data_IF_116111298419
#
_entry.id   IF_116111298419
#
_cell.length_a   1.000
_cell.length_b   1.000
_cell.length_c   1.000
_cell.angle_alpha   90.00
_cell.angle_beta   90.00
_cell.angle_gamma   90.00
#
_symmetry.space_group_name_H-M   'P 1'
#
loop_
_entity.id
_entity.type
_entity.pdbx_description
1 polymer ?
#
# COMPACT_ATOMS: atom_id res chain seq x y z
N UNK A 1 -20.78 -29.88 -14.33
CA UNK A 1 -20.94 -28.88 -15.53
C UNK A 1 -21.50 -27.17 -15.28
N UNK A 2 -19.93 -26.47 -14.72
CA UNK A 2 -20.18 -25.24 -14.48
C UNK A 2 -19.59 -23.96 -15.51
N UNK A 3 -20.18 -23.36 -16.55
CA UNK A 3 -19.54 -22.07 -17.00
C UNK A 3 -18.30 -22.03 -16.97
N UNK A 4 -17.79 -22.29 -18.61
CA UNK A 4 -16.86 -21.77 -19.34
C UNK A 4 -17.02 -20.81 -19.87
N UNK A 5 -17.26 -19.65 -18.87
CA UNK A 5 -17.34 -18.06 -19.47
C UNK A 5 -16.39 -17.30 -19.48
N UNK A 6 -15.68 -16.88 -20.26
CA UNK A 6 -15.15 -15.94 -20.24
C UNK A 6 -13.99 -15.37 -19.67
N UNK A 7 -13.00 -15.91 -19.93
CA UNK A 7 -11.41 -15.67 -19.77
C UNK A 7 -11.06 -14.79 -21.01
N UNK A 8 -11.43 -13.59 -20.43
CA UNK A 8 -10.33 -12.60 -21.13
C UNK A 8 -8.66 -12.69 -21.79
N UNK A 9 -8.57 -13.58 -23.26
CA UNK A 9 -7.26 -13.88 -23.14
C UNK A 9 -6.23 -13.01 -23.20
N UNK A 10 -5.34 -12.88 -22.36
CA UNK A 10 -4.51 -12.27 -22.24
C UNK A 10 -3.54 -12.39 -23.48
N UNK A 11 -2.94 -10.97 -23.67
CA UNK A 11 -2.08 -10.62 -24.59
C UNK A 11 -0.75 -11.94 -24.85
N UNK A 12 -0.01 -12.16 -25.33
CA UNK A 12 0.84 -13.30 -25.60
C UNK A 12 1.88 -12.18 -24.86
N UNK A 13 2.40 -11.21 -25.32
CA UNK A 13 3.17 -10.52 -24.53
C UNK A 13 3.23 -10.81 -22.87
N UNK A 14 1.72 -10.23 -22.10
CA UNK A 14 1.64 -10.48 -21.09
C UNK A 14 1.93 -11.88 -20.40
N UNK A 15 1.44 -12.80 -21.18
CA UNK A 15 1.20 -13.99 -20.43
C UNK A 15 3.00 -14.50 -20.49
N UNK A 16 3.96 -14.32 -21.70
CA UNK A 16 5.27 -14.47 -21.32
C UNK A 16 5.63 -13.64 -20.23
N UNK A 17 4.90 -12.01 -19.93
CA UNK A 17 5.50 -11.24 -18.71
C UNK A 17 5.10 -12.33 -16.80
N UNK A 18 3.89 -12.96 -17.60
CA UNK A 18 3.25 -13.78 -16.08
C UNK A 18 4.40 -15.12 -15.88
N UNK A 19 4.78 -15.75 -17.00
CA UNK A 19 6.01 -17.16 -16.98
C UNK A 19 6.86 -16.99 -16.56
N UNK A 20 7.44 -15.43 -16.70
CA UNK A 20 8.72 -15.05 -16.09
C UNK A 20 8.38 -14.76 -14.80
N UNK A 21 7.29 -13.77 -14.30
CA UNK A 21 7.23 -13.89 -13.08
C UNK A 21 6.92 -15.35 -11.99
N UNK A 22 6.24 -16.09 -12.74
CA UNK A 22 5.93 -17.53 -12.12
C UNK A 22 7.61 -18.37 -12.23
N UNK A 23 8.27 -18.58 -12.96
CA UNK A 23 9.67 -18.99 -12.95
C UNK A 23 10.33 -18.40 -12.28
N UNK A 24 10.53 -17.26 -12.17
CA UNK A 24 11.15 -16.18 -10.87
C UNK A 24 10.94 -16.72 -9.83
N UNK A 25 9.55 -16.64 -9.10
CA UNK A 25 8.84 -17.08 -7.92
C UNK A 25 9.26 -18.53 -7.28
N UNK A 26 9.43 -19.72 -8.72
CA UNK A 26 10.39 -21.14 -8.29
C UNK A 26 11.64 -20.48 -8.04
N UNK A 27 12.62 -19.99 -9.00
CA UNK A 27 13.79 -19.95 -8.64
C UNK A 27 13.86 -19.41 -6.95
N UNK A 28 13.24 -18.55 -6.65
CA UNK A 28 13.23 -18.32 -5.26
C UNK A 28 12.73 -19.33 -4.12
N UNK A 29 12.32 -20.11 -4.95
CA UNK A 29 11.96 -21.59 -3.44
C UNK A 29 11.08 -21.19 -2.47
N UNK A 30 11.28 -20.97 -1.29
CA UNK A 30 10.73 -20.77 -0.05
C UNK A 30 10.73 -19.19 0.15
N UNK A 31 9.38 -18.50 -0.03
CA UNK A 31 9.17 -16.91 0.05
C UNK A 31 8.62 -16.54 0.48
N UNK A 32 9.02 -15.57 1.91
CA UNK A 32 7.79 -14.27 2.68
C UNK A 32 7.31 -13.13 1.65
N UNK A 33 7.14 -12.99 1.50
CA UNK A 33 5.68 -11.70 0.57
C UNK A 33 5.66 -10.96 1.26
N UNK A 34 6.12 -9.45 1.44
CA UNK A 34 5.75 -8.23 2.03
C UNK A 34 4.35 -8.02 1.77
N UNK A 35 3.34 -8.45 2.65
CA UNK A 35 2.00 -7.94 1.56
C UNK A 35 1.29 -6.80 2.48
N UNK A 36 0.86 -5.62 1.98
CA UNK A 36 0.23 -4.33 2.03
C UNK A 36 -1.40 -4.52 1.91
N UNK A 37 -1.54 -5.38 0.77
CA UNK A 37 -2.98 -5.56 0.69
C UNK A 37 -3.77 -4.61 -0.50
N UNK A 38 -2.30 -3.70 -1.32
CA UNK A 38 -2.35 -3.05 -2.39
C UNK A 38 -2.06 -4.24 -3.64
N UNK A 39 -2.86 -3.31 -5.01
CA UNK A 39 -2.74 -4.65 -6.13
C UNK A 39 -1.46 -5.45 -6.26
N UNK A 40 -0.77 -4.46 -6.20
CA UNK A 40 0.70 -5.17 -6.93
C UNK A 40 1.51 -6.29 -5.46
N UNK A 41 0.90 -5.93 -3.91
CA UNK A 41 2.07 -6.69 -3.35
C UNK A 41 0.32 -7.84 -3.01
N UNK A 42 -0.49 -7.71 -3.61
CA UNK A 42 -1.82 -8.77 -3.23
C UNK A 42 -1.76 -9.39 -4.41
N UNK A 43 -1.65 -9.30 -5.77
CA UNK A 43 -1.28 -9.84 -6.89
C UNK A 43 -0.14 -11.03 -6.92
N UNK A 44 1.20 -10.46 -6.21
CA UNK A 44 2.38 -11.12 -6.18
C UNK A 44 1.98 -12.42 -5.00
N UNK A 45 1.40 -12.00 -4.35
CA UNK A 45 1.20 -13.12 -3.32
C UNK A 45 0.75 -13.84 -3.49
N UNK A 46 -1.16 -13.37 -4.08
CA UNK A 46 -1.65 -14.46 -4.82
C UNK A 46 -0.61 -15.75 -5.96
N UNK A 47 0.09 -14.90 -6.89
CA UNK A 47 0.63 -15.77 -7.86
C UNK A 47 1.74 -16.61 -7.18
N UNK A 48 2.64 -15.73 -6.19
CA UNK A 48 3.31 -16.80 -5.43
C UNK A 48 2.27 -18.51 -4.79
N UNK A 49 1.52 -17.65 -3.90
CA UNK A 49 0.64 -18.51 -3.56
C UNK A 49 0.16 -20.13 -4.69
N UNK A 50 -0.39 -19.25 -5.82
CA UNK A 50 -0.28 -20.68 -6.89
C UNK A 50 0.70 -21.15 -7.77
N UNK A 51 1.82 -20.94 -7.24
CA UNK A 51 3.28 -21.75 -7.66
C UNK A 51 3.69 -22.16 -6.96
N UNK A 52 3.90 -21.57 -5.44
CA UNK A 52 4.83 -21.97 -4.56
C UNK A 52 3.86 -22.89 -3.76
N UNK A 53 2.33 -22.43 -3.47
CA UNK A 53 1.60 -23.49 -2.34
C UNK A 53 2.11 -23.13 -1.08
N UNK A 54 2.35 -24.23 -0.11
CA UNK A 54 2.71 -24.02 1.13
C UNK A 54 4.24 -23.77 1.20
N UNK A 55 5.26 -23.21 0.04
CA UNK A 55 6.35 -22.52 0.58
C UNK A 55 6.45 -21.06 0.57
N UNK A 56 5.08 -20.82 0.41
CA UNK A 56 5.18 -18.96 0.85
C UNK A 56 4.48 -18.59 1.87
N UNK A 57 4.42 -17.40 2.36
CA UNK A 57 3.76 -17.12 3.65
C UNK A 57 4.04 -15.59 3.05
N UNK A 58 2.45 -14.70 3.13
CA UNK A 58 2.14 -13.08 3.41
C UNK A 58 2.49 -12.81 4.42
N UNK A 59 3.54 -11.64 4.37
CA UNK A 59 3.49 -11.40 6.32
C UNK A 59 3.01 -9.54 5.91
N UNK A 60 2.38 -9.22 6.81
CA UNK A 60 1.10 -7.92 7.01
C UNK A 60 1.95 -7.23 8.17
N UNK A 61 2.43 -6.46 8.05
CA UNK A 61 2.89 -5.28 9.41
C UNK A 61 1.39 -4.80 9.57
N UNK A 62 1.35 -5.10 11.04
CA UNK A 62 0.35 -4.46 11.74
C UNK A 62 1.01 -2.67 12.17
N UNK A 63 1.17 -1.92 11.54
CA UNK A 63 1.84 -0.93 11.59
C UNK A 63 0.56 0.37 11.67
N UNK A 64 0.71 1.46 13.22
CA UNK A 64 -0.10 2.26 13.34
C UNK A 64 -0.55 3.52 12.18
N UNK A 65 0.86 3.13 10.87
CA UNK A 65 0.39 3.74 9.83
C UNK A 65 -0.71 3.31 8.66
N UNK A 66 -1.10 1.72 9.00
CA UNK A 66 -1.80 1.15 7.83
C UNK A 66 -3.00 1.30 8.57
N UNK A 67 -3.93 1.92 7.79
CA UNK A 67 -5.24 2.24 8.19
C UNK A 67 -6.43 1.11 8.62
N UNK A 68 -7.45 0.52 9.35
CA UNK A 68 -7.89 0.04 9.93
C UNK A 68 -8.84 -1.20 8.67
N UNK A 69 -9.51 -0.38 8.35
CA UNK A 69 -10.19 -0.66 6.81
C UNK A 69 -9.17 -1.12 5.62
N UNK A 70 -7.94 -0.60 5.44
CA UNK A 70 -7.45 -0.95 5.00
C UNK A 70 -6.63 -2.89 5.26
N UNK A 71 -5.87 -3.20 6.17
CA UNK A 71 -6.00 -3.95 7.14
C UNK A 71 -6.77 -5.00 6.78
N UNK A 72 -7.80 -5.00 7.17
CA UNK A 72 -9.34 -5.85 7.04
C UNK A 72 -9.06 -6.29 5.57
N UNK A 73 -9.46 -5.19 4.29
CA UNK A 73 -10.01 -6.07 3.37
C UNK A 73 -8.80 -6.65 2.82
N UNK A 74 -7.31 -5.91 3.31
CA UNK A 74 -6.44 -7.11 3.12
C UNK A 74 -6.64 -8.67 3.62
N UNK A 75 -6.79 -9.00 4.88
CA UNK A 75 -6.92 -9.77 5.19
C UNK A 75 -7.99 -10.62 4.95
N UNK A 76 -9.28 -9.92 4.44
CA UNK A 76 -10.42 -11.07 4.11
C UNK A 76 -10.11 -10.86 2.43
N UNK A 77 -9.09 -10.01 1.37
CA UNK A 77 -8.72 -10.85 0.21
C UNK A 77 -7.68 -12.15 0.22
N UNK A 78 -6.92 -12.35 1.52
CA UNK A 78 -5.84 -13.45 1.38
C UNK A 78 -6.82 -14.66 2.16
N UNK A 79 -8.05 -14.07 2.93
CA UNK A 79 -8.50 -15.63 3.38
C UNK A 79 -9.50 -15.88 1.89
N UNK A 80 -10.26 -14.88 1.21
CA UNK A 80 -10.69 -15.15 -0.01
C UNK A 80 -9.93 -16.34 -1.06
N UNK A 81 -8.76 -15.97 -1.20
CA UNK A 81 -7.42 -16.74 -2.13
C UNK A 81 -6.67 -17.53 -1.55
N UNK A 82 -6.99 -17.89 -0.14
CA UNK A 82 -6.66 -19.09 0.13
C UNK A 82 -4.99 -18.54 0.84
N UNK A 83 -4.75 -17.49 0.95
CA UNK A 83 -3.34 -16.75 0.68
C UNK A 83 -2.90 -16.94 2.81
N UNK A 84 -1.77 -18.06 2.62
CA UNK A 84 -1.28 -17.86 4.32
C UNK A 84 -0.96 -16.66 4.19
N UNK A 85 -0.73 -16.19 5.58
CA UNK A 85 -0.85 -14.71 6.04
C UNK A 85 -0.54 -15.02 7.32
N UNK A 86 0.49 -13.95 7.83
CA UNK A 86 1.07 -13.57 9.10
C UNK A 86 0.72 -12.34 9.33
N UNK A 87 0.24 -11.61 10.65
CA UNK A 87 0.31 -10.11 10.94
C UNK A 87 1.52 -9.83 11.76
N UNK A 88 2.68 -9.68 11.57
CA UNK A 88 3.49 -8.95 12.65
C UNK A 88 3.40 -7.73 12.82
N UNK A 89 3.42 -7.09 14.21
CA UNK A 89 3.31 -5.94 15.25
C UNK A 89 4.98 -5.26 14.15
N UNK A 90 4.98 -4.20 14.66
CA UNK A 90 6.02 -2.93 13.61
C UNK A 90 6.19 -1.39 14.89
N UNK A 91 7.54 -1.51 15.00
CA UNK A 91 7.89 -0.37 16.24
C UNK A 91 8.23 0.72 15.44
N UNK A 92 7.86 1.19 13.75
CA UNK A 92 8.38 2.21 13.45
C UNK A 92 8.44 3.55 14.29
N UNK A 93 6.98 3.62 14.84
CA UNK A 93 6.97 4.78 15.99
C UNK A 93 7.37 5.46 16.93
N UNK A 94 8.65 4.13 16.83
CA UNK A 94 9.46 4.39 18.09
C UNK A 94 11.00 4.55 17.36
N UNK A 95 11.08 4.73 16.23
CA UNK A 95 11.84 5.22 16.00
C UNK A 95 12.00 6.75 15.51
N UNK A 96 12.93 7.18 16.24
CA UNK A 96 12.44 8.91 15.55
C UNK A 96 12.88 9.71 14.52
N UNK A 97 13.99 8.73 13.84
CA UNK A 97 13.99 9.49 11.87
C UNK A 97 12.83 8.85 11.44
N UNK A 98 12.01 7.69 12.07
CA UNK A 98 10.93 8.20 11.21
C UNK A 98 9.48 8.98 11.53
N UNK A 99 9.84 9.15 13.11
CA UNK A 99 8.72 10.28 13.52
C UNK A 99 8.95 11.56 12.88
N UNK A 100 10.26 11.83 12.64
CA UNK A 100 10.86 13.38 11.81
C UNK A 100 9.89 13.91 10.76
N UNK A 101 9.05 12.62 10.23
CA UNK A 101 8.68 12.88 8.88
C UNK A 101 9.30 13.52 7.71
N UNK A 102 10.54 13.64 7.45
CA UNK A 102 11.43 13.74 6.63
C UNK A 102 11.07 12.90 4.86
N UNK A 103 12.00 13.11 3.74
CA UNK A 103 11.90 12.65 2.99
C UNK A 103 12.65 11.19 2.94
N UNK A 104 13.01 10.87 3.98
CA UNK A 104 13.22 9.25 4.31
C UNK A 104 12.50 8.83 4.61
N UNK A 105 11.48 9.28 5.99
CA UNK A 105 10.17 8.12 6.33
C UNK A 105 9.86 6.83 5.50
N UNK A 106 9.64 6.97 4.07
CA UNK A 106 9.50 5.80 3.48
C UNK A 106 10.75 4.84 3.75
N UNK A 107 11.88 5.10 3.99
CA UNK A 107 13.05 4.20 3.80
C UNK A 107 12.75 3.87 5.67
N UNK A 108 12.82 4.08 6.22
CA UNK A 108 12.73 4.11 8.01
C UNK A 108 11.71 2.71 8.44
N UNK A 109 10.71 3.18 7.71
CA UNK A 109 9.60 2.16 7.25
C UNK A 109 9.78 1.03 6.53
N UNK A 110 10.20 0.90 5.86
CA UNK A 110 10.74 -0.31 4.87
C UNK A 110 11.57 -1.03 5.55
N UNK A 111 12.96 -0.35 5.94
CA UNK A 111 14.00 -0.90 7.19
C UNK A 111 13.51 -1.56 8.32
N UNK A 112 12.37 -1.09 8.86
CA UNK A 112 11.83 -1.91 9.72
C UNK A 112 10.68 -2.93 9.42
N UNK A 113 10.12 -3.06 8.49
CA UNK A 113 9.88 -4.16 8.36
C UNK A 113 10.38 -5.21 7.62
N UNK A 114 11.34 -5.12 6.96
CA UNK A 114 11.62 -6.06 6.77
C UNK A 114 13.02 -6.35 7.51
N UNK A 115 13.76 -5.71 8.58
CA UNK A 115 14.24 -6.49 9.62
C UNK A 115 13.03 -7.19 10.26
N UNK A 116 12.12 -7.10 10.51
CA UNK A 116 11.27 -7.88 11.31
C UNK A 116 10.70 -9.18 10.57
N UNK A 117 11.15 -8.95 9.23
CA UNK A 117 10.96 -10.30 8.22
C UNK A 117 11.99 -11.20 8.24
N UNK A 118 13.17 -10.28 8.41
CA UNK A 118 14.61 -11.03 8.47
C UNK A 118 14.28 -11.91 9.67
N UNK A 119 14.23 -11.28 10.73
CA UNK A 119 14.06 -11.81 12.20
C UNK A 119 12.65 -13.45 12.53
N UNK A 120 11.91 -12.66 11.39
CA UNK A 120 10.95 -14.13 11.62
C UNK A 120 11.31 -14.94 10.47
N UNK A 121 12.19 -15.24 9.46
CA UNK A 121 12.57 -16.08 8.41
C UNK A 121 13.68 -16.96 9.62
N UNK A 122 14.38 -16.05 10.14
CA UNK A 122 15.22 -16.90 11.12
C UNK A 122 14.64 -17.46 12.30
N UNK A 123 13.86 -16.68 13.25
CA UNK A 123 13.15 -17.83 14.06
C UNK A 123 12.37 -19.14 13.64
N UNK A 124 12.37 -19.15 12.86
CA UNK A 124 11.38 -19.97 12.00
C UNK A 124 12.13 -21.79 11.69
N UNK A 125 12.93 -21.50 12.38
CA UNK A 125 14.30 -22.50 12.45
C UNK A 125 14.17 -23.17 11.01
N UNK A 126 15.25 -24.38 11.34
CA UNK A 126 15.81 -24.74 9.88
C UNK A 126 14.94 -25.57 9.40
N UNK A 127 14.17 -26.08 9.72
CA UNK A 127 12.90 -26.88 8.64
C UNK A 127 12.10 -25.71 8.02
N UNK A 128 12.15 -24.58 8.48
CA UNK A 128 11.36 -23.68 7.58
C UNK A 128 11.82 -22.87 6.65
N UNK A 129 13.22 -22.87 6.90
CA UNK A 129 13.87 -22.73 6.16
C UNK A 129 13.88 -21.62 5.11
N UNK A 130 13.21 -20.37 5.05
CA UNK A 130 12.82 -19.48 3.95
C UNK A 130 14.01 -18.44 3.33
N UNK A 131 14.25 -19.12 2.27
CA UNK A 131 15.04 -18.74 1.01
C UNK A 131 14.93 -17.48 0.75
N UNK A 132 13.68 -16.38 0.64
CA UNK A 132 14.19 -14.80 0.38
C UNK A 132 12.93 -14.23 1.00
N UNK A 133 13.01 -12.62 0.50
CA UNK A 133 11.84 -11.99 0.85
C UNK A 133 11.63 -11.50 -0.26
N UNK A 134 10.22 -11.01 -1.01
CA UNK A 134 10.11 -10.59 -1.78
C UNK A 134 8.91 -9.31 -1.26
N UNK A 135 8.87 -8.12 -1.99
CA UNK A 135 7.92 -7.02 -2.25
C UNK A 135 7.52 -6.76 -3.60
N UNK A 136 6.28 -6.05 -4.06
CA UNK A 136 5.05 -5.80 -4.70
C UNK A 136 5.89 -4.90 -5.29
N UNK A 137 6.89 -3.83 -5.80
CA UNK A 137 7.71 -3.21 -6.92
C UNK A 137 7.59 -3.29 -8.02
N UNK A 138 7.12 -2.70 -8.89
CA UNK A 138 6.66 -2.82 -10.35
C UNK A 138 7.69 -1.71 -11.22
N UNK A 139 7.56 -2.16 -12.83
CA UNK A 139 8.50 -1.16 -13.37
C UNK A 139 7.91 0.66 -13.15
N UNK A 140 6.70 0.77 -13.30
CA UNK A 140 6.24 2.06 -13.02
C UNK A 140 7.11 3.09 -11.37
N UNK A 141 7.61 2.08 -10.98
CA UNK A 141 7.64 2.21 -9.76
C UNK A 141 9.39 3.13 -9.75
N UNK A 142 9.94 2.65 -10.76
CA UNK A 142 11.28 3.32 -11.49
C UNK A 142 11.39 4.78 -11.97
N UNK A 143 12.19 5.21 -11.16
CA UNK A 143 12.35 6.57 -12.19
C UNK A 143 11.89 7.75 -11.18
N UNK A 144 10.80 7.29 -9.77
CA UNK A 144 10.15 8.21 -8.60
C UNK A 144 12.06 7.88 -7.55
N UNK A 145 11.96 9.21 -7.19
CA UNK A 145 12.32 9.22 -5.51
C UNK A 145 11.44 8.36 -4.77
N UNK A 146 12.05 7.27 -4.54
CA UNK A 146 11.27 6.04 -3.69
C UNK A 146 12.40 5.54 -2.69
N UNK A 147 12.35 6.39 -1.29
CA UNK A 147 13.49 5.74 0.00
C UNK A 147 13.16 4.90 0.40
N UNK A 148 12.09 3.94 -0.08
CA UNK A 148 11.72 2.44 0.26
C UNK A 148 12.25 1.28 0.10
N UNK A 149 12.85 1.74 -1.76
CA UNK A 149 13.18 0.67 -2.29
C UNK A 149 14.74 0.93 -2.09
N UNK A 150 15.26 2.05 -1.74
CA UNK A 150 17.01 1.64 -0.64
C UNK A 150 16.89 0.76 0.10
N UNK A 151 16.43 1.06 1.24
CA UNK A 151 15.50 -0.48 1.73
C UNK A 151 15.62 -1.74 1.93
N UNK A 152 14.88 -1.73 0.35
CA UNK A 152 14.88 -3.42 0.25
C UNK A 152 15.99 -3.29 -0.54
N UNK A 153 16.82 -2.99 -1.42
CA UNK A 153 18.06 -3.19 -1.76
C UNK A 153 19.52 -3.58 -0.34
N UNK A 154 19.04 -2.93 0.40
CA UNK A 154 19.99 -3.33 1.78
C UNK A 154 19.66 -4.37 2.16
N UNK A 155 18.36 -5.07 1.81
CA UNK A 155 17.86 -6.30 3.02
C UNK A 155 17.97 -7.18 1.80
N UNK A 156 18.51 -7.32 0.74
CA UNK A 156 18.08 -8.08 -0.21
C UNK A 156 17.10 -8.69 -0.92
N UNK A 157 16.27 -7.66 -0.58
CA UNK A 157 14.88 -8.20 -1.09
C UNK A 157 14.69 -8.03 -2.42
N UNK A 158 13.80 -9.24 -3.20
CA UNK A 158 13.46 -9.36 -4.34
C UNK A 158 12.48 -8.95 -4.63
N UNK A 159 12.49 -8.80 -6.40
CA UNK A 159 11.55 -7.34 -6.70
C UNK A 159 11.04 -8.05 -7.95
N UNK A 160 9.69 -9.62 -7.62
CA UNK A 160 9.45 -10.43 -9.25
C UNK A 160 8.84 -9.59 -10.05
N UNK A 161 7.83 -8.78 -9.48
CA UNK A 161 7.36 -8.36 -10.68
C UNK A 161 7.84 -7.57 -11.48
N UNK A 162 8.86 -6.79 -10.85
CA UNK A 162 9.86 -5.88 -11.83
C UNK A 162 10.59 -6.26 -12.22
N UNK A 163 10.91 -7.86 -11.68
CA UNK A 163 11.97 -8.31 -12.68
C UNK A 163 11.21 -9.29 -13.80
N UNK A 164 10.00 -9.26 -13.97
CA UNK A 164 9.34 -9.87 -14.69
C UNK A 164 9.08 -9.13 -15.55
N UNK A 165 9.39 -7.41 -15.52
CA UNK A 165 8.77 -6.33 -16.58
C UNK A 165 7.45 -5.83 -16.65
N UNK A 166 6.58 -6.26 -15.21
CA UNK A 166 5.61 -5.70 -15.43
C UNK A 166 5.25 -4.67 -14.90
N UNK A 167 4.39 -4.04 -15.23
CA UNK A 167 4.05 -2.66 -15.25
C UNK A 167 2.77 -2.45 -14.32
N UNK A 168 2.10 -1.16 -14.02
CA UNK A 168 0.91 -1.80 -13.20
C UNK A 168 -0.26 -1.80 -13.51
N UNK A 169 -0.42 -1.17 -14.85
CA UNK A 169 -1.69 -1.49 -15.46
C UNK A 169 -1.41 -3.14 -15.95
N UNK A 170 -0.25 -3.41 -16.44
CA UNK A 170 -0.27 -5.16 -16.60
C UNK A 170 -0.42 -6.04 -15.38
N UNK A 171 -0.17 -5.48 -14.24
CA UNK A 171 -0.43 -6.22 -13.13
C UNK A 171 -2.02 -5.99 -12.86
N UNK A 172 -3.06 -4.93 -13.20
CA UNK A 172 -4.51 -4.84 -12.83
C UNK A 172 -5.10 -5.56 -14.02
N UNK A 173 -4.05 -6.02 -15.29
CA UNK A 173 -5.09 -7.11 -16.22
C UNK A 173 -4.95 -8.83 -15.53
N UNK A 174 -3.55 -8.98 -15.51
CA UNK A 174 -2.97 -10.58 -14.96
C UNK A 174 -4.57 -10.30 -13.74
N UNK A 175 -4.66 -9.57 -12.93
CA UNK A 175 -5.53 -9.62 -11.57
C UNK A 175 -7.21 -9.64 -12.24
N UNK A 176 -7.69 -8.65 -12.99
CA UNK A 176 -8.60 -8.88 -13.56
C UNK A 176 -9.06 -10.27 -14.38
N UNK A 177 -7.94 -10.74 -15.14
CA UNK A 177 -8.13 -12.07 -16.11
C UNK A 177 -7.85 -13.20 -14.89
N UNK A 178 -7.73 -13.07 -13.89
CA UNK A 178 -7.93 -14.04 -12.77
C UNK A 178 -9.07 -14.01 -11.81
N UNK A 179 -9.47 -13.26 -12.11
CA UNK A 179 -10.69 -13.09 -11.58
C UNK A 179 -10.95 -12.24 -9.45
N UNK A 180 -9.67 -11.77 -9.66
CA UNK A 180 -9.10 -11.06 -8.64
C UNK A 180 -9.72 -9.71 -7.92
N UNK A 181 -10.23 -9.69 -7.20
CA UNK A 181 -11.54 -8.18 -6.59
C UNK A 181 -10.37 -7.49 -6.60
N UNK A 182 -9.35 -7.18 -6.40
CA UNK A 182 -8.71 -6.09 -6.09
C UNK A 182 -7.76 -5.54 -7.39
N UNK A 183 -8.43 -5.91 -8.55
CA UNK A 183 -8.06 -5.19 -10.12
C UNK A 183 -8.41 -3.73 -10.10
N UNK A 184 -9.19 -3.26 -9.72
CA UNK A 184 -9.62 -1.62 -9.70
C UNK A 184 -9.20 -1.52 -8.33
N UNK A 185 -8.60 -1.80 -7.23
CA UNK A 185 -8.79 -1.31 -5.85
C UNK A 185 -7.96 -0.02 -6.59
N UNK A 186 -8.32 1.38 -5.87
CA UNK A 186 -7.29 2.37 -5.71
C UNK A 186 -6.06 2.18 -5.12
N UNK A 187 -4.64 3.08 -5.54
CA UNK A 187 -3.84 3.06 -4.92
C UNK A 187 -4.05 3.67 -3.20
N UNK A 188 -3.67 2.77 -2.14
CA UNK A 188 -3.51 3.13 -1.01
C UNK A 188 -2.36 3.31 -0.44
N UNK A 189 -2.21 4.71 -0.13
CA UNK A 189 -0.83 5.06 0.65
C UNK A 189 -1.26 4.82 2.02
N UNK A 190 -0.06 4.78 2.86
CA UNK A 190 0.24 4.97 4.41
C UNK A 190 -0.87 6.27 4.80
N UNK A 191 -1.41 6.17 6.22
CA UNK A 191 -1.73 7.34 6.70
C UNK A 191 -0.73 8.43 7.05
N UNK A 192 0.56 8.07 7.41
CA UNK A 192 1.15 8.89 7.55
C UNK A 192 1.94 9.94 6.16
N UNK A 193 1.30 9.37 4.85
CA UNK A 193 1.28 10.12 3.92
C UNK A 193 0.96 11.19 3.40
N UNK A 194 -0.18 11.22 5.08
CA UNK A 194 -1.35 12.39 4.84
C UNK A 194 -1.11 13.61 5.71
N UNK A 195 -0.06 13.55 6.30
CA UNK A 195 0.85 14.40 7.37
C UNK A 195 2.00 15.09 6.49
N UNK A 196 1.70 16.48 6.87
CA UNK A 196 2.75 17.43 6.02
C UNK A 196 3.98 17.27 6.86
N UNK A 197 4.67 17.01 5.57
CA UNK A 197 6.16 16.98 6.12
C UNK A 197 7.29 18.20 6.62
N UNK A 198 8.21 17.30 7.85
CA UNK A 198 8.45 17.97 8.73
C UNK A 198 7.47 18.29 9.84
N UNK A 199 6.27 17.64 9.95
CA UNK A 199 5.29 17.47 10.98
C UNK A 199 5.41 16.39 11.71
N UNK A 200 5.75 16.09 13.05
CA UNK A 200 6.02 15.04 13.85
C UNK A 200 5.35 13.77 13.56
N UNK A 201 5.23 12.87 13.34
CA UNK A 201 4.29 11.65 13.12
C UNK A 201 4.14 10.84 14.52
N UNK A 202 3.11 10.93 14.97
CA UNK A 202 2.33 10.36 16.24
C UNK A 202 1.68 9.54 16.11
N UNK A 203 1.10 8.68 17.15
CA UNK A 203 -0.10 7.98 17.49
C UNK A 203 -1.52 8.81 17.27
N UNK A 204 -1.63 9.69 18.05
CA UNK A 204 -2.66 10.69 18.11
C UNK A 204 -2.69 11.00 16.62
N UNK A 205 -2.00 11.75 15.85
CA UNK A 205 -2.08 12.26 14.85
C UNK A 205 -2.33 10.99 13.46
N UNK A 206 -2.30 10.16 13.50
CA UNK A 206 -2.59 9.42 12.38
C UNK A 206 -4.48 8.55 13.22
N UNK A 207 -4.08 8.56 14.20
CA UNK A 207 -5.77 8.24 14.51
C UNK A 207 -6.71 9.51 14.23
N UNK A 208 -6.04 10.38 14.24
CA UNK A 208 -6.95 11.95 14.11
C UNK A 208 -7.15 11.55 12.36
N UNK A 209 -6.45 11.05 11.32
CA UNK A 209 -6.63 11.30 10.30
C UNK A 209 -7.06 9.96 9.76
N UNK A 210 -6.99 8.93 10.65
CA UNK A 210 -7.85 7.41 10.19
C UNK A 210 -9.29 8.04 10.54
N UNK A 211 -9.86 8.95 11.31
CA UNK A 211 -10.68 9.07 12.18
C UNK A 211 -11.67 9.89 10.83
N UNK A 212 -10.96 10.55 10.74
CA UNK A 212 -11.28 11.87 9.01
C UNK A 212 -11.51 11.31 8.01
N UNK A 213 -10.61 10.84 7.51
CA UNK A 213 -11.47 9.70 6.01
C UNK A 213 -11.97 8.59 6.57
N UNK A 214 -12.61 7.70 7.47
CA UNK A 214 -13.45 6.64 8.01
C UNK A 214 -14.74 8.06 7.89
N UNK A 215 -15.03 9.08 8.66
CA UNK A 215 -15.75 9.98 8.20
C UNK A 215 -16.31 10.44 6.81
N UNK A 216 -15.35 10.68 5.82
CA UNK A 216 -15.32 10.88 4.49
C UNK A 216 -16.04 9.98 3.60
N UNK A 217 -15.79 8.34 4.16
CA UNK A 217 -15.73 6.85 3.54
C UNK A 217 -17.47 7.17 3.96
N UNK A 218 -18.18 7.11 5.04
CA UNK A 218 -18.91 6.51 5.77
C UNK A 218 -19.73 7.80 5.07
N UNK A 219 -19.38 9.05 4.57
CA UNK A 219 -20.27 10.02 3.65
C UNK A 219 -20.48 9.65 2.07
N UNK A 220 -19.88 8.54 1.65
CA UNK A 220 -20.00 7.76 0.45
C UNK A 220 -18.57 8.28 -0.53
N UNK A 221 -17.56 9.13 -0.06
CA UNK A 221 -17.13 9.39 -0.80
C UNK A 221 -15.94 7.99 -1.06
N UNK A 222 -15.44 7.96 -2.36
CA UNK A 222 -15.09 6.42 -2.45
C UNK A 222 -13.01 6.84 -2.72
N UNK A 223 -12.77 7.94 -3.49
CA UNK A 223 -11.42 7.94 -3.62
C UNK A 223 -11.31 9.87 -3.26
N UNK A 224 -10.41 9.79 -1.81
CA UNK A 224 -10.03 11.00 -1.25
C UNK A 224 -9.37 11.15 -0.49
N UNK A 225 -8.27 12.15 0.04
CA UNK A 225 -7.39 12.21 1.09
C UNK A 225 -7.89 13.37 2.63
N UNK A 226 -7.75 13.40 3.23
CA UNK A 226 -7.76 14.58 4.32
C UNK A 226 -6.23 14.31 5.11
N UNK A 227 -5.64 15.63 4.38
CA UNK A 227 -4.41 15.86 4.94
C UNK A 227 -4.52 17.12 6.27
N UNK A 228 -3.35 16.29 6.89
CA UNK A 228 -3.21 17.47 8.18
C UNK A 228 -2.22 18.05 8.19
N UNK A 229 -2.70 19.37 8.61
CA UNK A 229 -1.85 20.50 8.32
C UNK A 229 -1.73 21.24 9.79
N UNK A 230 -1.82 20.55 10.90
CA UNK A 230 -1.96 20.90 12.39
C UNK A 230 -3.14 21.23 12.87
N UNK A 231 -3.63 21.94 12.90
CA UNK A 231 -5.06 22.72 13.32
C UNK A 231 -6.25 22.48 12.26
N UNK A 232 -5.36 22.29 10.89
CA UNK A 232 -6.02 22.23 9.13
C UNK A 232 -6.46 20.79 9.02
N UNK A 233 -7.45 20.52 8.64
CA UNK A 233 -8.00 19.40 7.77
C UNK A 233 -7.79 19.89 6.53
N UNK A 234 -7.13 19.48 5.35
CA UNK A 234 -7.10 19.99 3.90
C UNK A 234 -7.83 18.59 3.43
N UNK A 235 -9.06 19.00 2.88
CA UNK A 235 -10.03 17.56 2.24
C UNK A 235 -9.59 17.46 0.28
N UNK A 236 -8.63 16.60 -0.01
CA UNK A 236 -8.34 16.32 -1.00
C UNK A 236 -9.90 15.52 -1.81
N UNK A 237 -10.67 15.49 -2.76
CA UNK A 237 -11.84 14.73 -3.08
C UNK A 237 -11.27 14.25 -4.81
N UNK A 238 -11.61 13.26 -5.40
CA UNK A 238 -11.21 13.38 -6.95
C UNK A 238 -12.59 13.68 -7.61
N UNK A 239 -11.71 14.07 -8.61
CA UNK A 239 -12.72 15.27 -9.58
C UNK A 239 -14.29 14.62 -9.78
N UNK A 240 -13.98 13.42 -10.25
CA UNK A 240 -15.63 12.82 -10.57
C UNK A 240 -16.41 12.64 -9.23
N UNK A 241 -15.96 13.11 -8.18
CA UNK A 241 -16.39 13.30 -6.98
C UNK A 241 -16.98 14.66 -6.36
N UNK A 242 -16.60 15.69 -7.17
CA UNK A 242 -15.96 17.20 -6.89
C UNK A 242 -17.55 17.60 -6.46
N UNK A 243 -18.20 17.28 -7.46
CA UNK A 243 -19.62 18.34 -7.62
C UNK A 243 -20.52 17.94 -6.45
N UNK A 244 -20.48 16.49 -6.07
CA UNK A 244 -21.12 16.00 -4.64
C UNK A 244 -20.85 16.60 -3.65
N UNK A 245 -19.47 16.96 -3.64
CA UNK A 245 -18.71 17.75 -2.64
C UNK A 245 -19.06 19.10 -2.48
N UNK A 246 -19.23 20.24 -3.48
CA UNK A 246 -19.93 21.33 -3.29
C UNK A 246 -20.96 21.70 -3.04
N UNK A 247 -21.97 21.44 -2.39
CA UNK A 247 -22.94 22.19 -0.93
C UNK A 247 -22.88 22.61 0.08
N UNK A 248 -23.69 22.85 0.23
CA UNK A 248 -23.65 23.77 1.60
C UNK A 248 -24.04 22.80 2.48
N UNK A 249 -24.90 21.47 2.82
CA UNK A 249 -25.08 20.83 3.39
C UNK A 249 -24.03 19.69 3.66
N UNK A 250 -23.40 19.21 2.20
CA UNK A 250 -22.37 18.81 2.16
C UNK A 250 -20.66 19.38 3.00
N UNK A 251 -20.61 20.53 3.04
CA UNK A 251 -20.02 21.69 4.04
C UNK A 251 -19.92 21.44 5.33
N UNK A 252 -21.40 21.63 5.93
CA UNK A 252 -21.58 21.42 6.81
C UNK A 252 -21.34 20.00 7.60
N UNK A 253 -22.03 19.13 7.17
CA UNK A 253 -21.63 17.46 7.43
C UNK A 253 -20.11 17.75 7.49
N UNK A 254 -18.75 17.38 6.13
CA UNK A 254 -17.70 17.29 6.75
C UNK A 254 -17.07 18.30 7.82
N UNK A 255 -17.60 19.74 7.96
CA UNK A 255 -17.13 20.77 9.12
C UNK A 255 -17.30 19.63 10.43
N UNK A 256 -18.42 19.26 10.48
CA UNK A 256 -18.96 19.19 11.94
C UNK A 256 -18.29 17.59 12.37
N UNK A 257 -18.01 16.61 11.42
CA UNK A 257 -17.23 15.38 11.44
C UNK A 257 -15.93 15.58 11.47
N UNK A 258 -15.26 15.73 10.93
CA UNK A 258 -13.94 16.53 10.62
C UNK A 258 -13.24 17.21 11.79
N UNK A 259 -14.13 17.79 12.08
CA UNK A 259 -13.57 19.27 13.76
C UNK A 259 -14.26 18.22 14.80
N UNK A 260 -14.90 17.44 15.15
CA UNK A 260 -15.47 15.94 15.87
C UNK A 260 -13.82 15.10 15.77
N UNK A 261 -12.68 15.21 14.88
CA UNK A 261 -11.84 14.76 15.03
C UNK A 261 -10.58 15.05 15.37
N UNK A 262 -11.23 16.54 16.05
CA UNK A 262 -9.66 17.69 16.44
C UNK A 262 -9.36 18.05 15.50
N UNK A 263 -9.72 18.62 14.48
CA UNK A 263 -9.15 19.56 13.59
C UNK A 263 -10.30 21.10 14.06
N UNK A 264 -8.98 21.89 13.99
CA UNK A 264 -10.08 23.20 14.66
C UNK A 264 -10.60 24.23 12.93
N UNK A 265 -9.99 23.66 11.92
CA UNK A 265 -10.34 24.00 10.64
C UNK A 265 -10.33 23.11 9.73
N UNK A 266 -11.50 23.04 8.84
CA UNK A 266 -11.65 22.27 7.50
C UNK A 266 -11.43 23.01 5.82
N UNK A 267 -10.85 22.60 5.38
CA UNK A 267 -10.70 23.25 4.08
C UNK A 267 -11.12 22.01 2.95
N UNK A 268 -11.51 22.52 1.64
CA UNK A 268 -11.55 21.22 0.78
C UNK A 268 -10.44 21.87 -0.31
N UNK A 269 -9.44 21.15 -0.81
CA UNK A 269 -8.37 21.71 -2.00
C UNK A 269 -9.54 21.51 -3.32
N UNK A 270 -9.25 23.15 -3.68
CA UNK A 270 -10.08 22.26 -5.03
C UNK A 270 -9.37 22.61 -6.40
N UNK A 271 -8.61 21.71 -6.09
CA UNK A 271 -7.27 20.79 -7.31
C UNK A 271 -8.27 19.51 -7.02
N UNK A 272 -8.61 19.08 -5.97
CA UNK A 272 -8.97 17.38 -6.13
C UNK A 272 -7.97 16.70 -5.33
N UNK A 273 -8.24 15.56 -5.51
CA UNK A 273 -7.08 14.66 -5.24
C UNK A 273 -6.21 14.42 -6.73
N UNK A 274 -4.81 14.51 -6.08
CA UNK A 274 -3.76 14.21 -6.65
C UNK A 274 -3.06 13.32 -6.13
N UNK A 275 -2.29 12.30 -6.93
CA UNK A 275 -1.40 11.74 -6.97
C UNK A 275 0.34 12.64 -6.37
N UNK A 276 0.59 12.04 -5.18
CA UNK A 276 2.21 12.75 -4.76
C UNK A 276 1.85 14.02 -4.83
N UNK A 277 0.28 15.26 -4.42
CA UNK A 277 0.75 16.49 -4.26
C UNK A 277 0.80 16.60 -3.19
N UNK A 278 1.55 15.74 -1.93
CA UNK A 278 1.81 16.10 -0.73
C UNK A 278 4.00 16.47 -1.15
N UNK A 279 4.26 15.98 -2.36
CA UNK A 279 5.81 15.86 -2.56
C UNK A 279 6.12 17.51 -3.40
N UNK A 280 5.27 18.07 -3.34
CA UNK A 280 5.00 19.54 -3.99
C UNK A 280 6.18 20.35 -3.47
N UNK A 281 5.97 19.98 -1.95
CA UNK A 281 7.28 20.82 -0.95
C UNK A 281 8.76 20.34 -0.74
N UNK A 282 8.46 19.32 -1.36
CA UNK A 282 10.13 18.22 -1.61
C UNK A 282 11.34 18.58 -2.84
N UNK A 283 11.92 19.86 -2.21
CA UNK A 283 13.14 19.59 -3.71
C UNK A 283 13.50 18.28 -3.57
N UNK A 284 12.89 18.00 -4.73
CA UNK A 284 13.58 16.41 -5.11
C UNK A 284 14.88 16.43 -6.17
N UNK A 285 15.20 17.42 -6.36
CA UNK A 285 16.47 17.53 -7.25
C UNK A 285 17.58 17.68 -6.05
N UNK A 286 17.78 18.36 -4.87
CA UNK A 286 18.62 18.18 -3.75
C UNK A 286 18.47 16.69 -2.87
N UNK A 287 17.59 15.79 -2.82
CA UNK A 287 17.87 14.45 -2.79
C UNK A 287 18.35 13.35 -3.75
N UNK A 288 18.87 13.98 -4.98
CA UNK A 288 19.38 13.00 -5.73
C UNK A 288 20.90 12.98 -5.59
#
# INVERSE_FOLDING_TARGET
MAGDGMRDSISGELAEKRERLYGRLLELGRVLVAYSGGVDSAYLAWAAHAVLGSKMLAVMADSPSLARAQMQDAVEFAAECGIPLEIVPTDELENSDYQRNDAMRCFHCKDELFGVMEQYAAASGANQGWAAVAYGVNVDDQGDWRPGQKAARQHGVAAPLLEAGLTKAEIRALAHAAGLRIWDKPASACLSSRIEYGRKVTREVLEQVERGEDALRAMGFRQFRLRHHGDVARIEIAREEMERALSLEMFARMSVAIKACGFKYVALDVEGFRSGSMNAVLDVASLR
#
